data_IF_258639979718
#
_entry.id   IF_258639979718
#
_cell.length_a   1.000
_cell.length_b   1.000
_cell.length_c   1.000
_cell.angle_alpha   90.00
_cell.angle_beta   90.00
_cell.angle_gamma   90.00
#
_symmetry.space_group_name_H-M   'P 1'
#
loop_
_entity.id
_entity.type
_entity.pdbx_description
1 polymer ?
#
# COMPACT_ATOMS: atom_id res chain seq x y z
N UNK A 1 46.32 21.11 61.53
CA UNK A 1 46.27 21.42 60.53
C UNK A 1 46.50 20.47 60.11
N UNK A 2 47.31 19.09 59.63
CA UNK A 2 47.04 18.44 58.71
C UNK A 2 46.12 17.28 58.45
N UNK A 3 45.73 16.86 59.74
CA UNK A 3 44.66 16.15 59.42
C UNK A 3 43.77 16.74 59.15
N UNK A 4 43.15 17.78 59.29
CA UNK A 4 41.89 18.31 58.76
C UNK A 4 41.96 18.80 57.15
N UNK A 5 43.08 18.93 56.91
CA UNK A 5 43.51 18.77 55.29
C UNK A 5 43.47 17.66 54.32
N UNK A 6 43.59 16.37 55.15
CA UNK A 6 43.71 15.11 54.79
C UNK A 6 42.05 15.26 54.57
N UNK A 7 41.08 14.98 55.60
CA UNK A 7 39.67 15.15 55.64
C UNK A 7 38.65 15.76 54.89
N UNK A 8 39.34 17.29 54.42
CA UNK A 8 38.98 17.71 53.78
C UNK A 8 39.27 17.41 52.22
N UNK A 9 40.29 16.28 51.77
CA UNK A 9 40.57 15.95 50.47
C UNK A 9 39.94 14.82 50.49
N UNK A 10 39.74 13.65 51.20
CA UNK A 10 38.99 12.92 51.29
C UNK A 10 37.28 12.95 50.93
N UNK A 11 36.77 13.96 51.54
CA UNK A 11 35.65 14.54 51.30
C UNK A 11 35.56 14.87 49.74
N UNK A 12 36.34 15.67 49.04
CA UNK A 12 36.56 15.89 47.59
C UNK A 12 36.65 14.90 46.84
N UNK A 13 37.19 14.10 47.18
CA UNK A 13 37.52 12.78 46.07
C UNK A 13 36.31 12.00 46.05
N UNK A 14 35.66 11.87 47.70
CA UNK A 14 34.14 11.03 47.90
C UNK A 14 33.15 12.09 46.59
N UNK A 15 33.06 13.40 46.49
CA UNK A 15 32.09 13.96 46.23
C UNK A 15 32.25 14.25 44.43
N UNK A 16 33.47 13.98 44.01
CA UNK A 16 33.67 13.90 42.75
C UNK A 16 33.78 12.44 42.18
N UNK A 17 34.00 12.04 42.82
CA UNK A 17 33.96 9.95 42.54
C UNK A 17 32.07 9.61 42.30
N UNK A 18 31.27 10.01 43.58
CA UNK A 18 30.30 9.55 43.94
C UNK A 18 29.31 10.73 42.53
N UNK A 19 29.42 12.06 42.40
CA UNK A 19 29.15 12.44 41.04
C UNK A 19 28.93 11.47 39.41
N UNK A 20 30.63 11.31 39.65
CA UNK A 20 31.23 10.55 38.28
C UNK A 20 30.05 8.99 38.17
N UNK A 21 29.65 8.47 39.23
CA UNK A 21 29.05 7.44 39.50
C UNK A 21 27.51 7.85 38.86
N UNK A 22 27.19 8.99 39.58
CA UNK A 22 25.80 8.91 39.34
C UNK A 22 25.73 9.77 37.57
N UNK A 23 26.13 10.60 37.28
CA UNK A 23 25.93 10.99 35.82
C UNK A 23 26.66 9.12 35.25
N UNK A 24 26.95 8.65 35.14
CA UNK A 24 27.68 7.21 34.77
C UNK A 24 25.98 6.30 34.71
N UNK A 25 25.48 6.37 36.03
CA UNK A 25 24.03 5.84 35.94
C UNK A 25 23.31 6.25 35.27
N UNK A 26 22.95 7.34 35.40
CA UNK A 26 21.71 8.10 34.78
C UNK A 26 22.14 7.92 32.91
N UNK A 27 23.58 8.28 32.67
CA UNK A 27 23.93 7.86 31.18
C UNK A 27 23.13 6.55 31.20
N UNK A 28 23.50 5.07 31.47
CA UNK A 28 23.32 3.85 31.53
C UNK A 28 21.88 3.60 31.55
N UNK A 29 20.91 4.43 32.30
CA UNK A 29 19.86 4.50 32.43
C UNK A 29 19.03 5.12 31.57
N UNK A 30 19.33 6.27 30.94
CA UNK A 30 18.68 6.72 29.15
C UNK A 30 19.07 5.36 27.93
N UNK A 31 20.14 5.01 27.61
CA UNK A 31 20.57 4.30 27.09
C UNK A 31 19.68 2.47 27.06
N UNK A 32 19.43 2.57 28.28
CA UNK A 32 18.25 1.09 28.37
C UNK A 32 17.05 1.83 28.06
N UNK A 33 16.24 2.96 28.23
CA UNK A 33 15.38 3.51 27.85
C UNK A 33 14.94 3.44 26.67
N UNK A 34 16.73 4.06 26.17
CA UNK A 34 16.06 4.28 24.44
C UNK A 34 16.17 2.57 23.38
N UNK A 35 16.68 1.42 24.61
CA UNK A 35 16.54 -0.10 23.86
C UNK A 35 14.75 -0.72 23.84
N UNK A 36 14.68 0.13 25.42
CA UNK A 36 13.22 -0.49 25.58
C UNK A 36 12.19 0.30 24.69
N UNK A 37 12.37 1.30 24.36
CA UNK A 37 11.19 2.14 23.36
C UNK A 37 11.66 1.09 22.03
N UNK A 38 12.68 1.31 21.25
CA UNK A 38 12.86 0.38 20.06
C UNK A 38 12.30 -1.01 20.04
N UNK A 39 12.82 -1.70 21.36
CA UNK A 39 11.71 -3.16 21.35
C UNK A 39 10.49 -3.12 21.65
N UNK A 40 9.91 -1.72 21.80
CA UNK A 40 8.34 -1.84 22.14
C UNK A 40 7.82 -1.61 20.59
N UNK A 41 8.56 -0.77 20.06
CA UNK A 41 8.24 -0.04 18.58
C UNK A 41 8.41 -1.47 17.52
N UNK A 42 9.34 -2.21 17.90
CA UNK A 42 9.62 -3.01 17.55
C UNK A 42 8.33 -4.39 17.20
N UNK A 43 7.88 -4.81 18.54
CA UNK A 43 6.92 -5.66 19.01
C UNK A 43 5.52 -5.10 18.13
N UNK A 44 5.20 -3.64 18.11
CA UNK A 44 4.30 -3.89 17.05
C UNK A 44 4.46 -3.74 15.82
N UNK A 45 5.35 -3.17 15.65
CA UNK A 45 5.83 -3.28 14.08
C UNK A 45 5.99 -4.67 13.34
N UNK A 46 6.24 -5.70 14.41
CA UNK A 46 6.32 -7.23 13.58
C UNK A 46 4.74 -7.83 13.82
N UNK A 47 3.86 -7.21 14.57
CA UNK A 47 2.57 -7.48 14.10
C UNK A 47 2.41 -6.86 12.63
N UNK A 48 2.83 -5.76 12.08
CA UNK A 48 2.63 -5.18 11.05
C UNK A 48 3.46 -5.67 9.58
N UNK A 49 4.41 -6.79 9.89
CA UNK A 49 5.50 -7.95 9.13
C UNK A 49 5.17 -9.03 8.92
N UNK A 50 3.80 -9.70 10.11
CA UNK A 50 3.60 -11.01 10.31
C UNK A 50 3.37 -11.97 9.36
N UNK A 51 3.67 -11.77 7.74
CA UNK A 51 3.70 -12.75 6.63
C UNK A 51 4.90 -13.29 6.39
N UNK A 52 6.24 -13.02 6.86
CA UNK A 52 7.43 -13.75 6.57
C UNK A 52 7.99 -14.02 7.87
N UNK A 53 7.64 -13.44 9.28
CA UNK A 53 8.14 -13.54 10.65
C UNK A 53 9.42 -12.77 10.81
N UNK A 54 10.14 -12.00 9.30
CA UNK A 54 11.59 -11.94 10.11
C UNK A 54 11.44 -10.07 9.60
N UNK A 55 12.10 -9.67 10.68
CA UNK A 55 12.65 -7.91 10.27
C UNK A 55 13.70 -8.29 9.00
N UNK A 56 12.69 -7.06 8.10
CA UNK A 56 13.48 -6.78 7.26
C UNK A 56 15.50 -6.25 7.62
N UNK A 57 16.31 -7.24 6.82
CA UNK A 57 17.56 -7.10 7.37
C UNK A 57 18.50 -5.75 7.76
N UNK A 58 17.93 -4.72 6.93
CA UNK A 58 18.56 -3.30 7.22
C UNK A 58 18.09 -3.02 9.01
N UNK A 59 16.99 -3.49 9.07
CA UNK A 59 16.24 -3.25 10.22
C UNK A 59 16.78 -3.70 11.72
N UNK A 60 17.13 -4.96 11.59
CA UNK A 60 17.69 -5.78 12.44
C UNK A 60 19.24 -5.81 12.56
N UNK A 61 19.94 -5.05 11.42
CA UNK A 61 20.91 -4.73 11.35
C UNK A 61 21.28 -3.57 11.95
N UNK A 62 20.49 -2.51 12.12
CA UNK A 62 20.16 -1.27 12.65
C UNK A 62 19.74 -1.35 14.01
N UNK A 63 18.80 -2.32 14.70
CA UNK A 63 18.82 -3.05 16.25
C UNK A 63 19.92 -3.39 16.94
N UNK A 64 20.66 -4.15 16.20
CA UNK A 64 22.03 -4.88 16.63
C UNK A 64 22.79 -3.55 16.82
N UNK A 65 23.13 -2.44 16.00
CA UNK A 65 24.03 -1.53 16.41
C UNK A 65 23.19 -0.70 17.79
N UNK A 66 22.10 -0.52 17.81
CA UNK A 66 21.66 -0.17 19.18
C UNK A 66 21.97 -1.06 20.15
N UNK A 67 21.71 -1.98 19.97
CA UNK A 67 21.89 -3.10 21.12
C UNK A 67 23.29 -3.13 21.67
N UNK A 68 24.10 -2.67 20.59
CA UNK A 68 25.56 -3.35 20.90
C UNK A 68 26.03 -2.34 21.99
N UNK A 69 26.79 -2.76 23.23
CA UNK A 69 27.84 -2.10 24.72
C UNK A 69 28.09 -0.71 24.20
N UNK A 70 27.98 -0.19 24.54
CA UNK A 70 28.48 1.58 24.60
C UNK A 70 30.28 1.16 25.15
N UNK A 71 31.02 1.14 24.36
CA UNK A 71 32.28 0.76 24.63
C UNK A 71 32.98 1.61 25.91
N UNK A 72 34.32 1.67 26.17
CA UNK A 72 34.56 3.00 27.01
C UNK A 72 34.74 4.09 26.54
N UNK A 73 33.54 5.04 26.21
CA UNK A 73 33.95 6.07 25.10
C UNK A 73 33.40 7.06 26.31
N UNK A 74 33.93 8.04 25.72
CA UNK A 74 33.10 9.53 27.17
C UNK A 74 31.93 10.14 27.10
N UNK A 75 30.83 9.79 28.33
CA UNK A 75 29.67 9.80 27.98
C UNK A 75 29.02 10.94 26.88
N UNK A 76 29.37 11.81 26.35
CA UNK A 76 29.12 13.09 25.34
C UNK A 76 29.12 12.16 24.23
N UNK A 77 30.51 11.37 24.05
CA UNK A 77 30.73 10.57 22.94
C UNK A 77 29.19 9.25 22.79
N UNK A 78 28.86 8.73 23.49
CA UNK A 78 28.01 7.88 23.95
C UNK A 78 26.83 8.45 24.05
N UNK A 79 26.31 9.83 24.22
CA UNK A 79 25.10 10.06 23.59
C UNK A 79 24.82 10.59 22.42
N UNK A 80 25.96 10.66 21.46
CA UNK A 80 25.82 11.41 20.48
C UNK A 80 25.91 9.83 19.80
N UNK A 81 26.16 8.95 19.68
CA UNK A 81 26.32 7.52 19.10
C UNK A 81 25.00 7.18 19.06
N UNK A 82 24.68 7.25 20.78
CA UNK A 82 22.83 6.38 20.79
C UNK A 82 22.27 7.23 19.88
N UNK A 83 21.80 8.56 20.06
CA UNK A 83 20.96 9.38 18.67
C UNK A 83 21.71 8.88 17.46
N UNK A 84 22.82 9.08 17.11
CA UNK A 84 22.69 8.95 15.94
C UNK A 84 22.40 7.10 15.39
N UNK A 85 22.54 6.07 16.42
CA UNK A 85 22.03 4.57 15.84
C UNK A 85 20.43 4.76 15.87
N UNK A 86 19.58 5.98 16.45
CA UNK A 86 18.43 5.49 16.55
C UNK A 86 17.74 6.32 15.34
N UNK A 87 18.75 7.13 14.87
CA UNK A 87 18.60 7.77 13.67
C UNK A 87 18.41 6.89 12.35
N UNK A 88 19.91 6.23 12.40
CA UNK A 88 19.56 5.00 11.47
C UNK A 88 18.51 3.83 11.39
N UNK A 89 18.08 3.68 13.09
CA UNK A 89 16.99 2.53 12.94
C UNK A 89 15.38 3.29 12.59
N UNK A 90 15.21 4.53 12.99
CA UNK A 90 14.04 5.05 12.60
C UNK A 90 14.24 4.96 10.93
N UNK A 91 15.00 5.74 10.27
CA UNK A 91 15.22 5.51 8.29
C UNK A 91 15.12 4.44 7.94
N UNK A 92 15.51 3.26 8.90
CA UNK A 92 15.52 2.05 7.94
C UNK A 92 14.22 1.42 8.23
N UNK A 93 13.43 1.57 9.28
CA UNK A 93 12.37 0.83 9.81
C UNK A 93 11.10 1.91 8.89
N UNK A 94 11.20 3.32 8.86
CA UNK A 94 10.40 4.13 7.96
C UNK A 94 10.40 3.56 6.69
N UNK A 95 11.94 3.33 6.22
CA UNK A 95 11.96 2.70 4.40
C UNK A 95 11.30 1.30 4.11
N UNK A 96 11.23 0.36 5.62
CA UNK A 96 10.69 -1.02 5.03
C UNK A 96 9.23 -0.63 5.57
N UNK A 97 8.67 -0.02 5.98
CA UNK A 97 7.10 0.37 6.29
C UNK A 97 6.53 0.86 4.86
N UNK A 98 7.42 2.02 4.60
CA UNK A 98 7.20 2.67 3.28
C UNK A 98 7.10 1.70 1.85
N UNK A 99 8.27 0.92 1.87
CA UNK A 99 8.25 -0.38 0.75
C UNK A 99 7.39 -1.49 0.68
N UNK A 100 6.73 -1.77 1.93
CA UNK A 100 5.91 -2.77 1.99
C UNK A 100 4.87 -2.05 1.85
N UNK A 101 4.10 -1.01 2.30
CA UNK A 101 2.86 -0.59 2.02
C UNK A 101 2.64 -0.20 -0.05
N UNK A 102 3.77 1.00 -0.19
CA UNK A 102 3.89 0.58 -1.45
C UNK A 102 3.55 -0.93 -2.51
N UNK A 103 4.42 -1.66 -2.09
CA UNK A 103 4.16 -3.17 -2.44
C UNK A 103 2.78 -3.57 -2.85
N UNK A 104 1.99 -3.34 -1.22
CA UNK A 104 0.94 -3.55 -1.01
C UNK A 104 0.12 -2.65 -2.26
N UNK A 105 0.23 -1.53 -1.85
CA UNK A 105 -0.85 -0.66 -3.27
C UNK A 105 -0.52 -0.85 -4.44
N UNK A 106 0.66 -1.45 -4.52
CA UNK A 106 0.87 -1.79 -6.29
C UNK A 106 -0.06 -2.88 -6.73
N UNK A 107 0.23 -3.97 -5.69
CA UNK A 107 -0.82 -5.78 -5.19
C UNK A 107 -2.55 -5.22 -5.86
N UNK A 108 -2.92 -4.01 -4.93
CA UNK A 108 -3.97 -3.87 -4.68
C UNK A 108 -4.45 -3.22 -6.13
N UNK A 109 -3.11 -2.55 -6.85
CA UNK A 109 -3.53 -1.72 -8.01
C UNK A 109 -3.05 -2.87 -9.36
N UNK A 110 -2.49 -3.89 -9.00
CA UNK A 110 -2.67 -4.69 -10.04
C UNK A 110 -4.04 -5.47 -10.71
N UNK A 111 -4.10 -5.52 -11.74
CA UNK A 111 -5.13 -5.82 -13.36
C UNK A 111 -5.42 -7.14 -12.48
N UNK A 112 -6.58 -7.96 -12.53
CA UNK A 112 -6.58 -9.45 -11.90
C UNK A 112 -5.84 -10.51 -13.26
N UNK A 113 -6.17 -11.29 -12.82
CA UNK A 113 -5.26 -12.45 -14.18
C UNK A 113 -6.24 -12.60 -15.17
N UNK A 114 -5.57 -12.20 -16.21
CA UNK A 114 -6.47 -12.08 -17.58
C UNK A 114 -7.32 -10.69 -18.11
N UNK A 115 -6.85 -9.69 -17.19
CA UNK A 115 -7.65 -8.40 -17.47
C UNK A 115 -6.63 -7.75 -17.66
N UNK A 116 -7.05 -6.77 -18.48
CA UNK A 116 -5.97 -5.58 -18.54
C UNK A 116 -6.77 -3.71 -18.22
N UNK A 117 -5.75 -2.83 -17.30
CA UNK A 117 -6.17 -1.89 -17.31
C UNK A 117 -6.19 -1.36 -17.82
N UNK A 118 -6.73 -0.45 -18.03
CA UNK A 118 -7.05 0.99 -18.97
C UNK A 118 -7.34 2.11 -17.90
N UNK A 119 -6.60 3.11 -18.20
CA UNK A 119 -6.70 4.27 -17.88
C UNK A 119 -7.36 5.46 -18.48
N UNK A 120 -8.87 5.53 -18.18
CA UNK A 120 -9.60 6.85 -19.19
C UNK A 120 -10.20 7.65 -18.05
N UNK A 121 -10.24 8.99 -18.45
CA UNK A 121 -10.51 9.82 -18.60
C UNK A 121 -12.13 9.60 -17.85
N UNK A 122 -13.48 10.62 -17.28
CA UNK A 122 -14.90 10.76 -17.36
C UNK A 122 -15.44 10.50 -18.48
N UNK A 123 -14.95 11.83 -19.58
CA UNK A 123 -15.58 12.05 -20.51
C UNK A 123 -14.30 10.92 -21.83
N UNK A 124 -13.61 10.56 -21.68
CA UNK A 124 -13.23 9.17 -22.72
C UNK A 124 -14.22 8.02 -22.71
N UNK A 125 -14.26 8.00 -21.33
CA UNK A 125 -14.95 6.37 -21.20
C UNK A 125 -16.31 6.69 -21.54
N UNK A 126 -16.99 7.73 -21.40
CA UNK A 126 -18.10 8.79 -21.89
C UNK A 126 -18.50 8.39 -23.33
N UNK A 127 -17.63 8.87 -24.24
CA UNK A 127 -17.17 8.60 -25.45
C UNK A 127 -17.00 6.98 -25.64
N UNK A 128 -16.35 6.43 -25.06
CA UNK A 128 -16.24 5.07 -25.17
C UNK A 128 -17.42 4.32 -24.88
N UNK A 129 -18.67 4.54 -24.07
CA UNK A 129 -19.82 3.97 -23.97
C UNK A 129 -20.68 4.03 -25.17
N UNK A 130 -20.30 5.52 -25.93
CA UNK A 130 -21.44 5.43 -26.83
C UNK A 130 -20.53 4.65 -28.40
N UNK A 131 -19.45 4.95 -28.67
CA UNK A 131 -18.61 3.95 -29.21
C UNK A 131 -19.14 2.32 -29.08
N UNK A 132 -19.25 1.98 -28.15
CA UNK A 132 -19.74 0.52 -27.90
C UNK A 132 -20.65 0.36 -28.29
N UNK A 133 -21.92 1.16 -27.69
CA UNK A 133 -23.51 0.53 -27.89
C UNK A 133 -23.42 0.99 -29.09
N UNK A 134 -22.85 2.13 -30.03
CA UNK A 134 -23.32 1.87 -31.29
C UNK A 134 -22.50 0.56 -32.43
N UNK A 135 -21.39 0.44 -31.96
CA UNK A 135 -20.30 -1.21 -32.32
C UNK A 135 -21.06 -1.97 -31.90
N UNK A 136 -21.94 -2.46 -31.01
CA UNK A 136 -23.12 -3.13 -30.82
C UNK A 136 -24.50 -3.75 -31.86
N UNK A 137 -24.78 -1.99 -32.58
CA UNK A 137 -25.63 -2.24 -33.03
C UNK A 137 -25.15 -2.37 -34.60
N UNK A 138 -24.17 -1.67 -34.87
CA UNK A 138 -23.23 -2.64 -36.14
C UNK A 138 -22.67 -3.90 -36.12
N UNK A 139 -22.72 -4.28 -35.20
CA UNK A 139 -22.40 -6.24 -35.25
C UNK A 139 -23.61 -6.56 -35.01
N UNK A 140 -24.97 -6.28 -34.87
CA UNK A 140 -26.84 -6.93 -34.79
C UNK A 140 -26.35 -7.30 -36.25
N UNK A 141 -27.12 -8.40 -36.48
CA UNK A 141 -27.49 -9.28 -38.02
C UNK A 141 -27.96 -8.51 -38.68
N UNK A 142 -29.23 -7.63 -38.22
CA UNK A 142 -30.04 -6.88 -38.51
C UNK A 142 -29.43 -5.69 -39.26
N UNK A 143 -28.03 -5.38 -39.01
CA UNK A 143 -27.58 -3.94 -39.47
C UNK A 143 -26.46 -4.38 -40.92
N UNK A 144 -26.96 -4.34 -41.85
CA UNK A 144 -26.17 -4.47 -43.35
C UNK A 144 -25.26 -3.41 -43.24
N UNK A 145 -24.43 -2.73 -42.61
CA UNK A 145 -23.75 -1.63 -42.46
C UNK A 145 -22.17 -1.88 -42.78
N UNK A 146 -21.43 -2.97 -42.07
CA UNK A 146 -20.18 -3.66 -41.71
C UNK A 146 -20.09 -5.25 -41.83
N UNK A 147 -19.53 -5.64 -43.29
CA UNK A 147 -19.38 -7.55 -43.40
C UNK A 147 -18.46 -7.93 -42.14
N UNK A 148 -17.35 -7.40 -42.13
CA UNK A 148 -15.73 -8.18 -41.58
C UNK A 148 -16.47 -8.25 -40.02
N UNK A 149 -17.08 -7.89 -39.24
CA UNK A 149 -17.23 -8.55 -37.57
C UNK A 149 -18.85 -8.30 -37.37
N UNK A 150 -19.19 -9.84 -37.17
CA UNK A 150 -20.79 -10.03 -36.23
C UNK A 150 -20.76 -10.47 -35.33
N UNK A 151 -21.83 -10.74 -34.59
CA UNK A 151 -22.18 -11.72 -33.58
C UNK A 151 -22.35 -13.03 -34.26
N UNK A 152 -21.63 -13.92 -33.48
CA UNK A 152 -21.40 -15.65 -33.71
C UNK A 152 -22.82 -16.44 -33.51
N UNK A 153 -23.23 -15.78 -32.49
CA UNK A 153 -24.67 -15.91 -31.97
C UNK A 153 -25.11 -15.39 -31.17
N UNK A 154 -26.65 -15.93 -30.44
CA UNK A 154 -27.35 -14.86 -29.37
C UNK A 154 -26.72 -14.76 -28.17
N UNK A 155 -25.59 -15.89 -27.53
CA UNK A 155 -24.80 -15.50 -26.19
C UNK A 155 -23.56 -15.21 -26.71
N UNK A 156 -23.27 -14.75 -27.87
CA UNK A 156 -21.86 -13.74 -28.44
C UNK A 156 -22.61 -12.68 -27.90
N UNK A 157 -23.59 -12.15 -28.43
CA UNK A 157 -24.65 -10.41 -28.95
C UNK A 157 -24.72 -10.27 -26.88
N UNK A 158 -25.16 -11.65 -26.16
CA UNK A 158 -25.91 -11.31 -24.89
C UNK A 158 -24.52 -10.86 -24.17
N UNK A 159 -23.27 -11.67 -24.08
CA UNK A 159 -21.96 -11.43 -23.06
C UNK A 159 -21.65 -10.01 -23.87
N UNK A 160 -21.36 -9.61 -24.88
CA UNK A 160 -21.11 -8.51 -25.60
C UNK A 160 -22.08 -7.16 -24.97
N UNK A 161 -23.38 -7.11 -24.60
CA UNK A 161 -24.75 -6.51 -23.98
C UNK A 161 -24.07 -6.28 -22.79
N UNK A 162 -23.81 -7.28 -21.80
CA UNK A 162 -22.97 -7.34 -20.54
C UNK A 162 -21.95 -6.69 -20.45
N UNK A 163 -21.16 -6.79 -21.35
CA UNK A 163 -20.06 -5.64 -21.42
C UNK A 163 -20.01 -4.48 -21.79
N UNK A 164 -20.99 -4.48 -22.05
CA UNK A 164 -21.12 -2.47 -22.55
C UNK A 164 -21.83 -2.10 -21.48
N UNK A 165 -22.60 -2.88 -21.18
CA UNK A 165 -23.46 -2.34 -19.79
C UNK A 165 -22.53 -2.23 -18.52
N UNK A 166 -21.58 -2.91 -18.49
CA UNK A 166 -20.78 -2.87 -17.36
C UNK A 166 -19.92 -1.38 -17.93
N UNK A 167 -19.54 -1.03 -19.22
CA UNK A 167 -18.91 -0.21 -19.93
C UNK A 167 -19.85 1.24 -18.95
N UNK A 168 -21.06 1.30 -19.07
CA UNK A 168 -21.43 1.85 -19.40
C UNK A 168 -22.31 2.62 -17.11
N UNK A 169 -22.13 1.62 -17.08
CA UNK A 169 -22.76 1.29 -15.35
C UNK A 169 -21.24 2.40 -14.19
N UNK A 170 -19.71 1.60 -15.17
CA UNK A 170 -18.72 2.62 -15.03
C UNK A 170 -18.61 4.24 -14.92
N UNK A 171 -19.24 4.74 -15.49
CA UNK A 171 -19.70 6.50 -15.34
C UNK A 171 -20.20 6.82 -14.52
N UNK A 172 -19.47 8.15 -14.17
CA UNK A 172 -19.91 8.33 -12.70
C UNK A 172 -21.31 9.36 -13.26
N UNK A 173 -22.33 9.16 -12.08
CA UNK A 173 -23.94 8.96 -12.16
C UNK A 173 -24.02 10.51 -12.46
N UNK A 174 -23.21 11.53 -12.22
CA UNK A 174 -23.64 13.00 -12.94
C UNK A 174 -23.46 13.24 -14.27
N UNK A 175 -22.49 12.62 -14.92
CA UNK A 175 -22.45 12.52 -16.46
C UNK A 175 -23.03 11.96 -17.04
N UNK A 176 -23.86 10.91 -16.51
CA UNK A 176 -24.75 9.67 -17.57
C UNK A 176 -25.90 10.46 -18.15
N UNK A 177 -26.04 10.41 -19.75
CA UNK A 177 -26.71 11.37 -20.25
C UNK A 177 -28.28 10.42 -20.12
N UNK A 178 -27.99 8.72 -20.05
CA UNK A 178 -29.15 8.03 -20.19
C UNK A 178 -28.68 7.29 -18.62
N UNK A 179 -30.27 6.50 -18.20
CA UNK A 179 -30.26 5.35 -17.24
C UNK A 179 -29.21 3.98 -18.13
N UNK A 180 -28.00 3.72 -17.82
CA UNK A 180 -27.56 2.19 -18.39
C UNK A 180 -28.97 1.12 -18.12
N UNK A 181 -29.76 0.86 -17.30
CA UNK A 181 -30.25 -0.38 -17.07
C UNK A 181 -31.37 0.17 -18.01
N UNK A 182 -32.00 1.11 -18.62
CA UNK A 182 -32.76 1.44 -19.71
C UNK A 182 -32.21 1.12 -21.87
N UNK A 183 -30.90 1.31 -21.16
CA UNK A 183 -29.95 1.02 -22.74
C UNK A 183 -29.66 -0.38 -22.71
N UNK A 184 -29.34 -1.33 -21.59
CA UNK A 184 -29.26 -2.63 -21.34
C UNK A 184 -30.84 -3.45 -22.01
N UNK A 185 -31.37 -3.08 -21.24
CA UNK A 185 -33.02 -3.31 -21.44
C UNK A 185 -33.20 -3.14 -23.58
N UNK A 186 -32.81 -1.69 -23.69
CA UNK A 186 -32.96 -2.00 -25.17
C UNK A 186 -31.89 -2.85 -25.99
N UNK A 187 -30.55 -3.18 -25.56
CA UNK A 187 -30.33 -4.12 -26.49
C UNK A 187 -30.29 -5.60 -26.41
N UNK A 188 -31.31 -5.85 -24.83
CA UNK A 188 -31.79 -7.47 -24.74
C UNK A 188 -32.89 -7.48 -25.60
N UNK A 189 -33.77 -6.46 -25.59
CA UNK A 189 -34.73 -6.51 -27.05
C UNK A 189 -34.68 -6.80 -28.17
N UNK A 190 -33.43 -6.51 -28.75
CA UNK A 190 -33.28 -6.15 -30.11
C UNK A 190 -32.54 -7.67 -30.82
N UNK A 191 -31.68 -7.99 -29.18
CA UNK A 191 -31.03 -9.59 -29.32
C UNK A 191 -32.17 -10.24 -29.36
N UNK A 192 -33.38 -10.62 -28.88
CA UNK A 192 -34.52 -11.17 -28.63
C UNK A 192 -35.41 -11.14 -29.32
N UNK A 193 -35.61 -9.93 -30.55
CA UNK A 193 -36.40 -9.80 -31.51
C UNK A 193 -35.64 -10.85 -32.90
N UNK A 194 -34.34 -10.64 -33.04
CA UNK A 194 -33.68 -10.93 -34.07
C UNK A 194 -33.88 -12.48 -34.11
N UNK A 195 -32.99 -13.52 -32.71
CA UNK A 195 -33.53 -14.19 -33.00
C UNK A 195 -34.32 -15.85 -32.39
N UNK A 196 -35.61 -14.47 -31.66
CA UNK A 196 -36.50 -15.27 -31.41
C UNK A 196 -37.43 -15.40 -32.82
N UNK A 197 -37.48 -14.73 -33.49
CA UNK A 197 -38.31 -15.15 -35.30
C UNK A 197 -37.36 -16.29 -35.90
N UNK A 198 -36.29 -16.11 -35.55
CA UNK A 198 -35.75 -17.28 -36.42
C UNK A 198 -36.07 -18.41 -35.83
N UNK A 199 -36.34 -18.66 -34.21
CA UNK A 199 -36.72 -20.35 -33.75
C UNK A 199 -37.90 -20.94 -34.11
N UNK A 200 -39.09 -19.25 -34.75
CA UNK A 200 -39.81 -19.87 -35.63
C UNK A 200 -39.75 -20.37 -37.22
N UNK A 201 -38.84 -19.75 -37.43
CA UNK A 201 -38.52 -19.40 -39.18
C UNK A 201 -38.02 -21.14 -39.19
N UNK A 202 -37.59 -21.73 -38.61
CA UNK A 202 -37.22 -23.26 -38.66
C UNK A 202 -37.79 -24.39 -38.58
N UNK A 203 -39.27 -24.17 -38.42
CA UNK A 203 -40.27 -24.87 -37.95
C UNK A 203 -41.30 -25.53 -39.21
#
# INVERSE_FOLDING_TARGET
>A
MEILTVIALLLLLLVISSGRLMRSYFVRGRHRGMQEAAAEIIRGVNAHFEVAGQLPAEVSKALEKLKSPAGHVSHRRQRDQGHAHLWVFGDALGSACWSKGNRSGKLSMAPREGKIRVELSPDELQQLTWLAHLGFQYMMPNYRGFESHRFSGEEDARDAAKAVERLEVSVPVTQRPVDPIALSNGRLALIDSWWSERKLAVV
#
